data_IF_381774395427
#
_entry.id   IF_381774395427
#
_cell.length_a   1.000
_cell.length_b   1.000
_cell.length_c   1.000
_cell.angle_alpha   90.00
_cell.angle_beta   90.00
_cell.angle_gamma   90.00
#
_symmetry.space_group_name_H-M   'P 1'
#
loop_
_entity.id
_entity.type
_entity.pdbx_description
1 polymer ?
#
# COMPACT_ATOMS: atom_id res chain seq x y z
N UNK A 1 -2.83 10.83 -15.94
CA UNK A 1 -1.44 10.52 -15.62
C UNK A 1 -0.45 10.13 -16.66
N UNK A 2 0.42 10.19 -17.04
CA UNK A 2 1.59 10.32 -17.96
C UNK A 2 2.33 8.76 -17.35
N UNK A 3 2.89 8.16 -18.21
CA UNK A 3 3.44 6.65 -17.95
C UNK A 3 4.39 6.84 -17.15
N UNK A 4 4.87 7.56 -16.75
CA UNK A 4 6.27 7.78 -16.13
C UNK A 4 5.87 8.28 -14.60
N UNK A 5 4.87 8.99 -14.38
CA UNK A 5 4.24 9.08 -12.85
C UNK A 5 3.86 8.23 -12.24
N UNK A 6 2.91 6.64 -13.35
CA UNK A 6 2.59 5.89 -12.60
C UNK A 6 3.29 5.03 -12.71
N UNK A 7 4.62 5.06 -13.18
CA UNK A 7 5.99 4.27 -12.94
C UNK A 7 6.48 4.26 -11.49
N UNK A 8 6.42 5.78 -10.97
CA UNK A 8 6.86 5.95 -10.17
C UNK A 8 6.14 6.13 -8.87
N UNK A 9 5.02 6.04 -9.51
CA UNK A 9 4.03 5.19 -7.85
C UNK A 9 4.34 4.02 -7.77
N UNK A 10 4.02 3.33 -8.73
CA UNK A 10 4.32 1.71 -8.65
C UNK A 10 5.76 1.61 -7.71
N UNK A 11 6.65 1.94 -8.17
CA UNK A 11 8.10 1.71 -7.52
C UNK A 11 7.81 2.48 -6.23
N UNK A 12 7.36 3.32 -5.73
CA UNK A 12 7.32 3.53 -4.60
C UNK A 12 6.42 2.40 -3.83
N UNK A 13 5.51 2.52 -3.79
CA UNK A 13 4.24 1.33 -3.16
C UNK A 13 5.03 0.34 -3.50
N UNK A 14 5.89 -0.59 -4.12
CA UNK A 14 7.10 -1.51 -4.00
C UNK A 14 7.32 -1.26 -3.02
N UNK A 15 8.48 -0.23 -2.87
CA UNK A 15 9.21 -0.24 -1.55
C UNK A 15 8.79 0.20 -0.09
N UNK A 16 7.77 0.80 -0.72
CA UNK A 16 6.76 1.18 1.31
C UNK A 16 5.81 -0.34 1.44
N UNK A 17 5.38 -1.11 0.46
CA UNK A 17 4.94 -2.64 0.98
C UNK A 17 6.12 -3.43 1.74
N UNK A 18 7.43 -3.45 0.62
CA UNK A 18 8.22 -4.30 1.05
C UNK A 18 8.92 -3.86 2.66
N UNK A 19 8.95 -2.53 2.88
CA UNK A 19 9.70 -2.41 4.29
C UNK A 19 8.73 -2.54 5.33
N UNK A 20 7.46 -2.20 4.90
CA UNK A 20 6.45 -2.69 5.77
C UNK A 20 6.30 -4.24 6.25
N UNK A 21 6.20 -4.87 5.55
CA UNK A 21 6.73 -6.68 5.67
C UNK A 21 7.72 -6.91 6.34
N UNK A 22 9.01 -6.47 5.68
CA UNK A 22 9.72 -6.65 6.91
C UNK A 22 10.50 -6.59 8.21
N UNK A 23 9.46 -5.14 8.43
CA UNK A 23 9.55 -4.13 9.96
C UNK A 23 8.14 -5.29 10.65
N UNK A 24 7.48 -5.42 9.84
CA UNK A 24 6.26 -6.74 11.17
C UNK A 24 7.15 -7.90 11.16
N UNK A 25 7.62 -8.33 9.88
CA UNK A 25 8.12 -9.75 10.30
C UNK A 25 9.28 -10.08 11.49
N UNK A 26 9.96 -8.69 11.41
CA UNK A 26 11.12 -8.53 12.30
C UNK A 26 10.55 -8.13 13.44
N UNK A 27 9.27 -7.10 13.89
CA UNK A 27 9.08 -7.25 14.86
C UNK A 27 8.55 -8.80 15.42
N UNK A 28 7.71 -9.17 14.46
CA UNK A 28 6.96 -10.61 14.87
C UNK A 28 7.72 -11.64 15.36
N UNK A 29 8.90 -12.04 14.83
CA UNK A 29 10.11 -12.81 14.85
C UNK A 29 10.98 -12.12 16.76
N UNK A 30 10.78 -11.51 16.73
CA UNK A 30 11.35 -10.70 18.19
C UNK A 30 10.18 -10.94 19.10
N UNK A 31 8.91 -10.77 19.04
CA UNK A 31 8.09 -11.37 19.95
C UNK A 31 7.74 -12.69 20.14
N UNK A 32 7.23 -13.28 18.71
CA UNK A 32 6.53 -14.52 18.82
C UNK A 32 7.78 -16.17 18.41
N UNK A 33 9.16 -15.33 18.09
CA UNK A 33 9.81 -16.69 17.64
C UNK A 33 11.55 -16.23 17.67
N UNK A 34 11.99 -15.74 19.14
CA UNK A 34 12.70 -14.65 19.42
C UNK A 34 14.49 -15.68 18.80
N UNK A 35 14.52 -16.94 18.27
CA UNK A 35 15.43 -18.07 18.22
C UNK A 35 15.52 -18.16 16.04
N UNK A 36 14.51 -17.63 15.70
CA UNK A 36 14.13 -17.61 14.29
C UNK A 36 14.94 -16.53 13.21
N UNK A 37 16.21 -16.80 13.32
CA UNK A 37 17.06 -15.82 12.14
C UNK A 37 16.03 -15.52 10.62
N UNK A 38 16.05 -14.53 10.38
CA UNK A 38 15.25 -14.10 8.91
C UNK A 38 16.33 -14.23 7.70
N UNK A 39 16.15 -15.56 7.01
CA UNK A 39 17.28 -15.39 6.13
C UNK A 39 17.16 -14.80 4.96
N UNK A 40 18.47 -15.27 3.93
CA UNK A 40 18.63 -14.40 3.04
C UNK A 40 17.58 -14.99 2.09
N UNK A 41 17.02 -15.97 2.02
CA UNK A 41 15.70 -17.03 1.53
C UNK A 41 14.52 -16.04 2.13
N UNK A 42 14.09 -15.68 2.85
CA UNK A 42 13.11 -15.04 3.41
C UNK A 42 12.70 -13.50 2.81
N UNK A 43 14.05 -13.03 2.63
CA UNK A 43 13.87 -11.46 2.98
C UNK A 43 13.57 -11.75 0.70
N UNK A 44 14.47 -12.57 0.01
CA UNK A 44 13.68 -12.56 -1.59
C UNK A 44 12.16 -13.33 -1.37
N UNK A 45 11.99 -13.90 -0.25
CA UNK A 45 10.43 -14.37 -1.04
C UNK A 45 9.71 -13.27 -0.66
N UNK A 46 10.09 -12.01 0.81
CA UNK A 46 8.74 -11.01 0.98
C UNK A 46 9.42 -9.75 -0.30
N UNK A 47 10.33 -9.85 -1.01
CA UNK A 47 10.76 -8.79 -2.00
C UNK A 47 9.54 -9.30 -3.39
N UNK A 48 9.62 -11.16 -3.68
CA UNK A 48 8.88 -11.26 -4.98
C UNK A 48 6.93 -11.43 -4.59
N UNK A 49 7.04 -11.34 -2.81
CA UNK A 49 5.67 -11.02 -2.57
C UNK A 49 4.98 -9.56 -2.87
N UNK A 50 5.78 -8.38 -1.78
CA UNK A 50 5.84 -7.26 -2.65
C UNK A 50 5.43 -6.56 -3.89
N UNK A 51 6.03 -7.24 -4.97
CA UNK A 51 6.08 -7.09 -6.28
C UNK A 51 4.52 -7.36 -6.55
N UNK A 52 4.46 -9.02 -6.19
CA UNK A 52 3.30 -9.51 -6.62
C UNK A 52 1.81 -8.70 -6.05
N UNK A 53 1.85 -8.06 -4.57
CA UNK A 53 1.13 -6.80 -4.12
C UNK A 53 0.85 -5.66 -4.39
N UNK A 54 2.13 -5.36 -5.13
CA UNK A 54 2.15 -3.84 -6.06
C UNK A 54 1.04 -4.29 -7.11
N UNK A 55 1.51 -5.77 -7.90
CA UNK A 55 0.59 -5.61 -9.24
C UNK A 55 -0.69 -5.92 -8.84
N UNK A 56 -0.67 -6.41 -7.60
CA UNK A 56 -2.23 -6.69 -8.02
C UNK A 56 -3.21 -5.63 -7.37
N UNK A 57 -2.73 -4.28 -7.08
CA UNK A 57 -3.06 -3.43 -6.96
C UNK A 57 -3.37 -2.41 -8.33
N UNK A 58 -2.71 -2.89 -9.19
CA UNK A 58 -2.93 -2.47 -10.87
C UNK A 58 -3.97 -3.24 -10.99
N UNK A 59 -4.57 -4.62 -10.91
CA UNK A 59 -5.64 -5.18 -11.90
C UNK A 59 -7.01 -4.78 -11.08
N UNK A 60 -6.73 -4.34 -9.79
CA UNK A 60 -8.19 -3.17 -9.64
C UNK A 60 -7.80 -1.91 -9.92
N UNK A 61 -7.37 -1.46 -10.87
CA UNK A 61 -7.16 0.42 -11.01
C UNK A 61 -8.46 0.30 -12.14
N UNK A 62 -9.53 1.06 -11.66
CA UNK A 62 -10.62 1.33 -12.77
C UNK A 62 -10.65 2.69 -12.97
N UNK A 63 -10.95 2.99 -14.01
CA UNK A 63 -10.61 4.69 -14.80
C UNK A 63 -11.86 5.20 -14.89
N UNK A 64 -12.65 4.11 -14.45
CA UNK A 64 -14.35 5.19 -14.48
C UNK A 64 -14.63 5.64 -13.02
N UNK A 65 -15.59 6.96 -13.10
CA UNK A 65 -16.09 7.37 -11.94
C UNK A 65 -17.12 7.07 -11.19
N UNK A 66 -16.43 6.29 -9.89
CA UNK A 66 -17.56 5.56 -9.63
C UNK A 66 -18.17 6.85 -8.47
N UNK A 67 -19.22 5.96 -7.87
CA UNK A 67 -19.89 6.61 -6.50
C UNK A 67 -19.23 6.13 -5.33
N UNK A 68 -19.62 6.77 -4.64
CA UNK A 68 -18.63 6.51 -3.28
C UNK A 68 -19.27 5.09 -2.40
N UNK A 69 -20.23 4.81 -2.51
CA UNK A 69 -20.56 3.14 -2.38
C UNK A 69 -19.88 2.43 -2.87
N UNK A 70 -19.64 2.28 -4.23
CA UNK A 70 -19.01 1.80 -5.10
C UNK A 70 -17.25 1.53 -4.83
N UNK A 71 -16.46 2.48 -4.33
CA UNK A 71 -15.53 2.85 -4.23
C UNK A 71 -15.17 2.17 -2.88
N UNK A 72 -16.05 1.86 -1.46
CA UNK A 72 -15.94 0.96 -0.53
C UNK A 72 -16.01 -0.40 -1.09
N UNK A 73 -17.02 -0.76 -1.71
CA UNK A 73 -17.40 -2.14 -2.29
C UNK A 73 -16.05 -2.42 -3.15
N UNK A 74 -15.39 -2.14 -3.26
CA UNK A 74 -13.72 -2.20 -4.26
C UNK A 74 -12.80 -2.61 -3.17
N UNK A 75 -12.78 -1.67 -2.12
CA UNK A 75 -11.88 -1.64 -1.61
C UNK A 75 -12.18 -2.86 -0.55
N UNK A 76 -12.97 -3.94 -0.27
CA UNK A 76 -13.32 -4.39 0.45
C UNK A 76 -12.99 -5.63 -0.37
N UNK A 77 -13.42 -5.76 -2.03
CA UNK A 77 -13.14 -7.04 -3.11
C UNK A 77 -11.68 -6.76 -2.85
N UNK A 78 -10.84 -6.26 -3.22
CA UNK A 78 -9.18 -5.36 -3.20
C UNK A 78 -8.85 -6.34 -1.97
N UNK A 79 -9.23 -5.73 -0.84
CA UNK A 79 -9.02 -6.30 0.77
C UNK A 79 -9.06 -8.33 0.87
N UNK A 80 -9.87 -8.27 -0.23
CA UNK A 80 -10.23 -10.43 0.06
C UNK A 80 -9.46 -10.77 -1.05
N UNK A 81 -9.24 -10.20 -2.24
CA UNK A 81 -8.22 -10.71 -3.30
C UNK A 81 -7.05 -10.74 -2.43
N UNK A 82 -6.47 -9.69 -2.30
CA UNK A 82 -5.26 -9.61 -2.00
C UNK A 82 -4.55 -10.27 -0.68
N UNK A 83 -5.64 -10.69 0.13
CA UNK A 83 -5.37 -11.77 1.37
C UNK A 83 -5.30 -13.15 0.90
N UNK A 84 -6.52 -13.33 -0.33
CA UNK A 84 -6.47 -14.73 -0.29
C UNK A 84 -5.37 -14.63 -1.17
N UNK A 85 -4.76 -14.35 -2.15
CA UNK A 85 -3.20 -14.24 -2.62
C UNK A 85 -2.38 -14.49 -1.51
N UNK A 86 -2.32 -13.76 -0.32
CA UNK A 86 -1.14 -14.12 0.81
C UNK A 86 -1.59 -15.41 0.97
N UNK A 87 -2.55 -15.40 1.51
CA UNK A 87 -2.76 -17.13 2.59
C UNK A 87 -2.50 -18.33 1.16
N UNK A 88 -2.72 -18.15 -0.14
CA UNK A 88 -2.29 -19.13 -0.99
C UNK A 88 -0.49 -18.43 -1.10
N UNK A 89 -0.16 -18.15 -0.99
CA UNK A 89 1.53 -17.64 -1.55
C UNK A 89 2.27 -18.53 -0.29
N UNK A 90 1.42 -17.97 0.66
CA UNK A 90 2.38 -18.45 2.33
C UNK A 90 1.96 -19.78 2.50
N UNK A 91 0.95 -20.69 1.97
CA UNK A 91 0.58 -22.00 2.53
C UNK A 91 1.61 -22.75 1.29
N UNK A 92 1.77 -22.45 -0.13
CA UNK A 92 2.67 -23.15 -1.01
C UNK A 92 3.68 -22.66 -1.11
N UNK A 93 4.79 -21.79 -0.01
CA UNK A 93 6.15 -21.63 0.32
C UNK A 93 5.99 -22.78 2.10
N UNK A 94 4.83 -22.96 2.62
CA UNK A 94 5.10 -24.12 3.46
C UNK A 94 5.46 -22.91 4.78
N UNK A 95 4.95 -21.58 4.80
CA UNK A 95 5.27 -21.00 6.22
C UNK A 95 4.26 -21.16 6.87
N UNK A 96 3.42 -22.13 6.94
CA UNK A 96 1.97 -22.14 7.94
C UNK A 96 1.87 -23.42 8.29
N UNK A 97 2.00 -23.82 9.72
CA UNK A 97 2.44 -25.35 10.16
C UNK A 97 1.29 -25.77 11.74
N UNK A 98 1.40 -24.45 12.16
CA UNK A 98 0.00 -24.22 13.08
C UNK A 98 -1.44 -23.28 13.08
N UNK A 99 -2.39 -23.57 13.89
CA UNK A 99 -3.55 -22.61 13.32
C UNK A 99 -3.14 -21.12 13.88
N UNK A 100 -1.75 -21.54 14.94
CA UNK A 100 -1.15 -20.07 15.28
C UNK A 100 -0.36 -19.46 14.48
N UNK A 101 0.14 -19.73 13.29
CA UNK A 101 0.77 -19.01 12.27
C UNK A 101 -0.10 -18.44 11.68
N UNK A 102 -1.49 -18.93 10.69
CA UNK A 102 -2.61 -18.66 10.30
C UNK A 102 -2.74 -17.41 10.80
N UNK A 103 -3.47 -17.11 12.45
CA UNK A 103 -4.02 -15.82 12.65
C UNK A 103 -2.73 -14.80 12.88
N UNK A 104 -1.35 -15.33 13.31
CA UNK A 104 -0.36 -14.03 13.00
C UNK A 104 -0.23 -13.66 11.99
N UNK A 105 -0.39 -14.40 10.91
CA UNK A 105 -0.21 -13.73 9.65
C UNK A 105 -1.31 -13.16 8.85
N UNK A 106 -2.81 -13.78 9.51
CA UNK A 106 -4.06 -12.60 9.24
C UNK A 106 -3.96 -11.10 10.18
N UNK A 107 -3.70 -10.95 11.07
CA UNK A 107 -3.32 -9.73 11.57
C UNK A 107 -2.09 -9.55 11.15
N UNK A 108 -0.79 -9.81 10.63
CA UNK A 108 0.08 -9.19 10.24
C UNK A 108 -0.44 -8.31 8.60
N UNK A 109 -1.56 -9.06 8.27
CA UNK A 109 -1.99 -8.66 6.39
C UNK A 109 -2.80 -7.49 6.89
N UNK A 110 -3.90 -7.44 7.86
CA UNK A 110 -4.68 -6.39 8.69
C UNK A 110 -3.54 -5.13 8.50
N UNK A 111 -2.61 -5.19 9.56
CA UNK A 111 -1.83 -4.57 9.98
C UNK A 111 -1.57 -3.48 8.57
N UNK A 112 -0.78 -4.38 8.06
CA UNK A 112 0.65 -3.97 6.54
C UNK A 112 -0.34 -3.18 5.79
N UNK A 113 -2.38 -3.73 5.54
CA UNK A 113 -3.01 -3.23 4.86
C UNK A 113 -3.35 -1.61 5.67
N UNK A 114 -3.64 -1.21 6.49
CA UNK A 114 -4.45 0.18 7.15
C UNK A 114 -2.99 0.82 7.28
N UNK A 115 -1.64 0.25 7.57
CA UNK A 115 -0.65 1.16 7.72
C UNK A 115 -0.26 1.87 6.11
N UNK A 116 -0.34 1.52 5.36
CA UNK A 116 -0.15 0.89 3.91
C UNK A 116 -1.22 2.25 3.21
N UNK A 117 -2.52 1.86 3.26
CA UNK A 117 -3.72 2.52 3.20
C UNK A 117 -3.32 4.15 3.74
N UNK A 118 -3.25 4.10 5.26
CA UNK A 118 -2.92 5.33 5.90
C UNK A 118 -1.74 6.70 5.03
N UNK A 119 -0.62 5.55 4.12
CA UNK A 119 0.30 5.99 3.91
C UNK A 119 -0.09 7.04 2.38
N UNK A 120 -0.62 6.11 1.84
CA UNK A 120 -1.17 6.74 0.54
C UNK A 120 -1.87 7.65 0.52
N UNK A 121 -3.05 7.86 1.70
CA UNK A 121 -3.53 8.80 1.85
C UNK A 121 -3.41 10.22 2.08
N UNK A 122 -1.94 9.69 3.35
CA UNK A 122 -1.27 10.78 3.77
C UNK A 122 -0.19 11.29 2.56
N UNK A 123 0.11 10.97 1.21
CA UNK A 123 0.72 11.45 -0.17
C UNK A 123 -0.23 11.92 -0.50
N UNK A 124 -1.72 11.44 -0.85
CA UNK A 124 -2.79 12.00 -1.57
C UNK A 124 -3.08 13.39 -1.06
N UNK A 125 -3.27 13.76 0.51
CA UNK A 125 -3.33 14.46 1.27
C UNK A 125 -2.21 15.89 1.06
N UNK A 126 -1.20 15.10 1.03
CA UNK A 126 -0.06 16.47 0.61
C UNK A 126 -0.30 16.49 -0.42
N UNK A 127 -0.46 16.05 -1.67
CA UNK A 127 -0.58 16.34 -3.27
C UNK A 127 -1.63 17.38 -3.02
N UNK A 128 -2.80 17.29 -2.89
CA UNK A 128 -3.86 18.05 -2.69
C UNK A 128 -3.85 19.31 -2.17
N UNK A 129 -3.11 19.49 -0.74
CA UNK A 129 -2.81 20.65 -0.39
C UNK A 129 -1.74 21.70 -1.34
N UNK A 130 -0.73 20.72 -1.74
CA UNK A 130 0.02 21.47 -2.57
C UNK A 130 -0.04 22.54 -3.71
N UNK A 131 -1.68 22.04 -4.29
CA UNK A 131 -2.34 21.87 -5.48
C UNK A 131 -3.51 23.02 -4.82
N UNK A 132 -3.87 23.08 -3.68
CA UNK A 132 -4.66 24.76 -3.18
C UNK A 132 -3.80 25.42 -3.34
N UNK A 133 -2.37 25.54 -2.57
CA UNK A 133 -1.53 27.02 -2.32
C UNK A 133 -1.30 27.44 -3.30
N UNK A 134 -0.90 26.39 -4.62
CA UNK A 134 -0.95 27.08 -5.77
C UNK A 134 -1.80 28.05 -6.51
N UNK A 135 -3.47 26.78 -6.20
CA UNK A 135 -4.34 27.64 -6.80
C UNK A 135 -4.48 29.33 -6.21
N UNK A 136 -4.20 29.20 -4.79
CA UNK A 136 -4.12 30.39 -3.71
C UNK A 136 -3.74 31.50 -4.47
N UNK A 137 -2.51 31.28 -4.70
CA UNK A 137 -1.35 32.20 -5.25
C UNK A 137 -1.69 32.71 -6.54
N UNK A 138 -2.04 31.88 -7.59
CA UNK A 138 -2.99 32.56 -8.75
C UNK A 138 -4.06 32.98 -8.76
N UNK A 139 -4.73 32.94 -7.37
CA UNK A 139 -5.82 33.39 -7.34
C UNK A 139 -5.66 35.16 -6.67
N UNK A 140 -5.21 35.13 -5.94
CA UNK A 140 -3.99 36.46 -5.15
C UNK A 140 -3.39 37.54 -6.47
N UNK A 141 -2.77 36.58 -7.58
CA UNK A 141 -2.11 37.42 -8.41
C UNK A 141 -3.26 38.23 -9.29
N UNK A 142 -4.39 37.14 -9.54
CA UNK A 142 -5.48 37.84 -10.64
C UNK A 142 -6.37 38.54 -9.86
N UNK A 143 -6.43 39.11 -8.66
CA UNK A 143 -7.15 39.67 -7.84
C UNK A 143 -6.04 41.35 -7.89
N UNK A 144 -5.02 41.12 -7.49
CA UNK A 144 -3.94 42.43 -7.95
C UNK A 144 -4.12 42.73 -9.17
N UNK A 145 -4.11 42.12 -10.36
CA UNK A 145 -4.06 42.65 -11.73
C UNK A 145 -5.50 43.38 -11.83
N UNK A 146 -7.05 42.80 -11.36
CA UNK A 146 -7.84 43.80 -11.28
C UNK A 146 -8.00 44.95 -10.79
N UNK A 147 -7.53 45.44 -9.56
CA UNK A 147 -6.76 46.45 -8.79
C UNK A 147 -6.05 47.17 -9.64
N UNK A 148 -5.12 46.97 -10.50
CA UNK A 148 -4.34 47.92 -11.08
C UNK A 148 -4.68 48.19 -12.73
N UNK A 149 -5.85 47.87 -12.85
CA UNK A 149 -6.72 48.36 -14.14
C UNK A 149 -7.52 49.29 -14.25
#
# INVERSE_FOLDING_TARGET
MELMDYIKKLIRNYFTIFSLIVICVTVSSQIFLPNKSLELKDIYIYMICSLIIDLLSLILYSTEKLSEKQMWIRRIIHFSVLNGVLLIFTNVIGFMHDTLDIIILEIQIIVIYAIFQFLVWMYDKKAANEINEKLNIIREELEIKKEEE
#
